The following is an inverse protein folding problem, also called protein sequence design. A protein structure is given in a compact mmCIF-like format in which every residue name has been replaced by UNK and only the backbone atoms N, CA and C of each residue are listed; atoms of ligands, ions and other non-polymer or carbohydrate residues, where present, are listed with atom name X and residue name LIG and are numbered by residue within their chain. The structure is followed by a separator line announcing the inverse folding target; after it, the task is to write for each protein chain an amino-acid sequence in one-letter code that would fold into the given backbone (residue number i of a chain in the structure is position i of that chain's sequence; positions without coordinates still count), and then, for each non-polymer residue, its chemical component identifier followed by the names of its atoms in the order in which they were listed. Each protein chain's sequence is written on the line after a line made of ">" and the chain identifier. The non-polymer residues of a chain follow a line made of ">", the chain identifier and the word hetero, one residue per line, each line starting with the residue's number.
data_IF_613437287086
#
_entry.id   IF_613437287086
#
_cell.length_a   1.000
_cell.length_b   1.000
_cell.length_c   1.000
_cell.angle_alpha   90.00
_cell.angle_beta   90.00
_cell.angle_gamma   90.00
#
_symmetry.space_group_name_H-M   'P 1'
#
loop_
_entity.id
_entity.type
_entity.pdbx_description
1 polymer ?
#
# COMPACT_ATOMS: atom_id res chain seq x y z
N UNK A 1 35.08 -17.67 52.36
CA UNK A 1 36.29 -17.89 51.35
C UNK A 1 36.66 -17.07 50.58
N UNK A 2 38.21 -16.95 50.19
CA UNK A 2 38.62 -16.23 49.11
C UNK A 2 38.21 -15.87 47.30
N UNK A 3 38.37 -14.64 46.73
CA UNK A 3 39.02 -14.93 45.66
C UNK A 3 38.61 -13.78 45.03
N UNK A 4 39.72 -12.37 45.25
CA UNK A 4 40.17 -12.19 43.80
C UNK A 4 39.70 -11.78 42.87
N UNK A 5 39.61 -10.05 42.47
CA UNK A 5 40.26 -9.51 41.73
C UNK A 5 40.49 -9.47 40.32
N UNK A 6 40.73 -8.26 39.75
CA UNK A 6 41.24 -7.79 38.65
C UNK A 6 40.46 -6.69 37.49
N UNK A 7 41.23 -5.79 37.42
CA UNK A 7 41.18 -4.72 36.28
C UNK A 7 39.66 -3.35 35.60
N UNK A 8 40.12 -2.24 35.97
CA UNK A 8 39.97 -1.34 34.94
C UNK A 8 40.57 -1.76 33.26
N UNK A 9 39.16 -0.57 33.05
CA UNK A 9 39.07 -0.17 31.63
C UNK A 9 39.64 -0.70 30.39
N UNK A 10 38.67 -0.92 29.27
CA UNK A 10 38.72 -0.93 28.34
C UNK A 10 37.62 -0.26 27.76
N UNK A 11 38.09 1.20 28.10
CA UNK A 11 37.48 1.70 26.61
C UNK A 11 37.84 1.47 25.34
N UNK A 12 37.32 0.30 25.02
CA UNK A 12 37.23 0.06 23.05
C UNK A 12 36.30 0.99 22.06
N UNK A 13 37.32 1.76 21.65
CA UNK A 13 36.59 1.77 20.32
C UNK A 13 35.37 2.51 20.40
N UNK A 14 35.07 3.81 20.07
CA UNK A 14 34.36 4.73 19.78
C UNK A 14 33.92 4.92 18.41
N UNK A 15 33.10 3.23 17.52
CA UNK A 15 32.54 3.45 16.26
C UNK A 15 31.53 2.60 16.45
N UNK A 16 30.43 3.48 16.96
CA UNK A 16 29.53 3.42 16.81
C UNK A 16 29.31 3.84 15.18
N UNK A 17 29.44 2.74 14.14
CA UNK A 17 28.81 3.28 12.86
C UNK A 17 27.70 4.33 13.55
N UNK A 18 27.43 5.31 12.86
CA UNK A 18 26.25 6.34 13.01
C UNK A 18 25.50 5.58 12.04
N UNK A 19 24.33 4.78 12.65
CA UNK A 19 22.87 4.60 11.71
C UNK A 19 22.97 5.50 11.01
N UNK A 20 23.49 5.15 9.41
CA UNK A 20 23.23 6.03 8.70
C UNK A 20 21.58 6.01 8.72
N UNK A 21 20.97 7.18 8.87
CA UNK A 21 20.01 7.84 8.96
C UNK A 21 19.02 6.89 7.70
N UNK A 22 18.35 5.54 7.65
CA UNK A 22 17.63 4.49 6.73
C UNK A 22 16.62 5.60 6.45
N UNK A 23 16.54 6.36 5.46
CA UNK A 23 15.39 6.87 5.45
C UNK A 23 14.01 6.87 5.67
N UNK A 24 13.89 7.61 6.58
CA UNK A 24 12.37 7.75 7.11
C UNK A 24 11.69 7.18 6.69
N UNK A 25 9.94 6.81 7.15
CA UNK A 25 8.97 6.18 5.88
C UNK A 25 8.74 7.49 5.08
N UNK A 26 8.53 7.15 3.46
CA UNK A 26 8.06 7.78 3.03
C UNK A 26 7.03 8.65 3.24
N UNK A 27 6.63 9.28 4.13
CA UNK A 27 5.23 9.82 4.33
C UNK A 27 4.03 10.44 3.40
N UNK A 28 5.09 10.80 2.36
CA UNK A 28 4.11 11.04 1.23
C UNK A 28 3.71 9.70 0.60
N UNK A 29 4.25 8.79 0.79
CA UNK A 29 3.66 7.45 -0.35
C UNK A 29 2.11 6.70 0.84
N UNK A 30 2.79 6.90 2.46
CA UNK A 30 1.84 6.51 3.49
C UNK A 30 0.35 7.66 3.16
N UNK A 31 0.91 8.73 2.81
CA UNK A 31 -0.63 9.91 2.92
C UNK A 31 -1.08 9.52 1.98
N UNK A 32 -0.77 9.20 0.33
CA UNK A 32 -1.21 8.86 -0.77
C UNK A 32 -2.19 7.70 -0.76
N UNK A 33 -1.60 6.48 0.23
CA UNK A 33 -2.22 5.06 0.30
C UNK A 33 -3.50 5.58 1.30
N UNK A 34 -3.04 6.18 2.03
CA UNK A 34 -4.37 6.61 3.11
C UNK A 34 -5.67 7.48 2.39
N UNK A 35 -5.03 8.53 1.37
CA UNK A 35 -6.07 8.89 0.89
C UNK A 35 -7.03 7.91 -0.10
N UNK A 36 -6.37 7.25 -1.01
CA UNK A 36 -6.74 6.18 -1.61
C UNK A 36 -7.34 5.28 -0.99
N UNK A 37 -7.29 4.98 0.18
CA UNK A 37 -8.42 4.17 1.27
C UNK A 37 -9.30 5.04 1.06
N UNK A 38 -9.52 6.20 1.54
CA UNK A 38 -10.36 6.87 2.13
C UNK A 38 -11.37 7.20 0.33
N UNK A 39 -11.09 7.41 -1.05
CA UNK A 39 -11.75 7.35 -1.98
C UNK A 39 -12.16 5.74 -2.02
N UNK A 40 -11.94 4.63 -1.64
CA UNK A 40 -12.43 3.55 -2.12
C UNK A 40 -13.51 3.33 -0.91
N UNK A 41 -13.88 4.01 0.09
CA UNK A 41 -14.93 3.74 1.45
C UNK A 41 -15.23 5.03 0.61
N UNK A 42 -15.14 5.60 -0.08
CA UNK A 42 -16.76 6.63 -0.13
C UNK A 42 -17.40 6.10 -1.68
N UNK A 43 -16.78 5.47 -2.41
CA UNK A 43 -16.99 3.79 -2.98
C UNK A 43 -17.80 2.86 -2.91
N UNK A 44 -17.84 2.74 -1.65
CA UNK A 44 -18.60 1.52 -0.62
C UNK A 44 -19.74 2.41 -0.45
N UNK A 45 -19.55 3.69 0.03
CA UNK A 45 -20.55 3.89 0.64
C UNK A 45 -21.48 4.37 -0.63
N UNK A 46 -20.76 4.95 -1.50
CA UNK A 46 -22.46 5.20 -3.06
C UNK A 46 -22.93 4.08 -3.27
N UNK A 47 -22.32 2.94 -3.82
CA UNK A 47 -22.74 1.45 -3.64
C UNK A 47 -23.95 1.16 -2.98
N UNK A 48 -23.60 1.40 -1.57
CA UNK A 48 -24.21 0.85 -0.63
C UNK A 48 -25.61 1.93 -0.37
N UNK A 49 -25.27 2.91 -0.80
CA UNK A 49 -26.69 4.14 -0.79
C UNK A 49 -27.47 4.24 -1.96
N UNK A 50 -26.59 3.64 -3.03
CA UNK A 50 -26.88 3.56 -4.45
C UNK A 50 -26.80 5.61 -5.10
N UNK A 51 -26.04 5.98 -4.49
CA UNK A 51 -25.58 7.59 -4.94
C UNK A 51 -25.20 7.53 -5.93
N UNK A 52 -26.10 8.44 -6.44
CA UNK A 52 -25.98 9.21 -8.18
C UNK A 52 -24.13 9.84 -8.32
N UNK A 53 -23.66 10.06 -7.10
CA UNK A 53 -22.29 10.17 -7.44
C UNK A 53 -20.98 8.95 -7.97
N UNK A 54 -21.14 7.73 -7.49
CA UNK A 54 -20.70 6.88 -7.41
C UNK A 54 -20.03 6.40 -8.60
N UNK A 55 -19.98 7.44 -10.02
CA UNK A 55 -19.46 6.96 -11.12
C UNK A 55 -18.33 7.98 -11.00
N UNK A 56 -19.08 9.55 -10.28
CA UNK A 56 -17.68 10.38 -10.13
C UNK A 56 -16.27 9.85 -9.72
N UNK A 57 -16.90 9.80 -7.99
CA UNK A 57 -16.22 8.91 -7.02
C UNK A 57 -15.34 7.52 -7.81
N UNK A 58 -16.40 6.81 -8.21
CA UNK A 58 -15.37 6.10 -9.04
C UNK A 58 -14.26 6.49 -10.12
N UNK A 59 -14.31 7.76 -10.62
CA UNK A 59 -13.36 8.07 -11.35
C UNK A 59 -12.06 8.51 -11.03
N UNK A 60 -12.69 9.18 -9.77
CA UNK A 60 -11.82 10.00 -9.19
C UNK A 60 -10.20 8.84 -8.07
N UNK A 61 -11.15 7.66 -7.52
CA UNK A 61 -10.16 6.68 -7.44
C UNK A 61 -9.75 6.08 -7.92
N UNK A 62 -10.10 6.64 -9.61
CA UNK A 62 -9.25 5.35 -10.48
C UNK A 62 -7.98 6.25 -11.08
N UNK A 63 -7.95 7.25 -10.92
CA UNK A 63 -7.05 8.80 -10.75
C UNK A 63 -6.18 8.39 -9.58
N UNK A 64 -6.63 8.70 -8.70
CA UNK A 64 -5.18 8.52 -7.41
C UNK A 64 -4.66 7.38 -7.42
N UNK A 65 -5.24 6.29 -8.20
CA UNK A 65 -4.50 4.76 -8.50
C UNK A 65 -3.57 4.67 -9.45
N UNK A 66 -3.97 5.78 -10.73
CA UNK A 66 -2.72 6.36 -11.68
C UNK A 66 -1.90 6.92 -11.12
N UNK A 67 -1.59 7.85 -10.27
CA UNK A 67 -0.65 8.23 -9.81
C UNK A 67 0.46 7.29 -8.89
N UNK A 68 -0.11 6.51 -7.70
CA UNK A 68 0.26 5.99 -6.67
C UNK A 68 1.18 5.12 -7.42
N UNK A 69 0.35 4.45 -8.54
CA UNK A 69 1.04 3.38 -9.65
C UNK A 69 2.20 3.56 -10.64
N UNK A 70 2.23 4.81 -11.09
CA UNK A 70 3.12 5.93 -11.12
C UNK A 70 4.68 6.29 -10.28
N UNK A 71 3.90 6.35 -9.13
CA UNK A 71 5.37 6.53 -8.50
C UNK A 71 5.78 5.07 -7.78
N UNK A 72 4.61 4.25 -7.95
CA UNK A 72 5.61 2.67 -7.75
C UNK A 72 6.33 1.78 -8.40
N UNK A 73 5.68 2.27 -9.96
CA UNK A 73 6.44 1.15 -10.79
C UNK A 73 7.69 1.35 -10.82
N UNK A 74 8.68 0.46 -10.51
CA UNK A 74 9.86 0.22 -11.11
C UNK A 74 9.80 0.08 -12.34
N UNK A 75 10.97 -0.57 -12.78
CA UNK A 75 10.79 -0.96 -13.86
C UNK A 75 9.97 -1.70 -14.82
N UNK A 76 9.58 -2.98 -14.29
CA UNK A 76 8.59 -4.01 -14.43
C UNK A 76 7.08 -3.72 -14.57
N UNK A 77 6.62 -3.68 -15.93
CA UNK A 77 4.98 -3.64 -15.98
C UNK A 77 4.06 -4.52 -14.99
N UNK A 78 3.30 -4.06 -14.47
CA UNK A 78 1.94 -5.23 -13.66
C UNK A 78 1.74 -6.69 -13.97
N UNK A 79 2.24 -7.51 -13.34
CA UNK A 79 1.71 -9.19 -14.11
C UNK A 79 0.21 -8.93 -14.20
N UNK A 80 -0.20 -9.39 -15.01
CA UNK A 80 -1.08 -9.66 -15.38
C UNK A 80 -2.45 -11.06 -14.35
N UNK A 81 -2.83 -9.78 -13.72
CA UNK A 81 -3.85 -10.26 -12.42
C UNK A 81 -5.41 -9.62 -12.82
N UNK A 82 -5.89 -11.11 -13.58
CA UNK A 82 -7.43 -9.82 -13.77
C UNK A 82 -8.51 -11.23 -13.01
N UNK A 83 -8.84 -9.98 -11.73
CA UNK A 83 -9.81 -10.63 -11.01
C UNK A 83 -11.48 -10.68 -11.78
N UNK A 84 -12.27 -11.50 -11.17
CA UNK A 84 -13.69 -11.43 -11.72
C UNK A 84 -14.64 -10.14 -11.42
N UNK A 85 -15.11 -10.19 -12.98
CA UNK A 85 -15.92 -8.78 -12.94
C UNK A 85 -17.42 -8.68 -12.20
N UNK A 86 -17.27 -7.94 -10.96
CA UNK A 86 -18.61 -8.16 -10.41
C UNK A 86 -19.38 -7.30 -11.08
N UNK A 87 -20.72 -7.83 -10.80
CA UNK A 87 -21.89 -7.59 -11.62
C UNK A 87 -22.88 -7.39 -10.51
N UNK A 88 -22.94 -7.57 -9.18
CA UNK A 88 -23.52 -7.46 -8.23
C UNK A 88 -23.07 -6.53 -7.39
N UNK A 89 -23.93 -5.63 -6.68
CA UNK A 89 -23.82 -4.81 -5.14
C UNK A 89 -22.89 -5.65 -4.17
N UNK A 90 -22.74 -7.17 -3.63
CA UNK A 90 -22.07 -7.76 -2.93
C UNK A 90 -20.44 -7.82 -3.28
N UNK A 91 -20.58 -8.34 -4.78
CA UNK A 91 -19.26 -8.27 -5.34
C UNK A 91 -18.47 -7.32 -5.83
N UNK A 92 -19.20 -6.14 -5.91
CA UNK A 92 -18.46 -4.58 -6.10
C UNK A 92 -17.67 -4.68 -4.94
N UNK A 93 -18.64 -4.71 -3.56
CA UNK A 93 -17.96 -4.39 -2.88
C UNK A 93 -16.85 -5.24 -2.29
N UNK A 94 -17.24 -6.51 -2.13
CA UNK A 94 -16.17 -7.40 -2.12
C UNK A 94 -14.96 -7.32 -2.74
N UNK A 95 -14.63 -6.83 -4.22
CA UNK A 95 -13.56 -6.11 -5.08
C UNK A 95 -12.60 -5.12 -4.02
N UNK A 96 -13.85 -4.09 -4.01
CA UNK A 96 -13.70 -2.63 -3.44
C UNK A 96 -12.55 -3.12 -2.10
N UNK A 97 -13.05 -3.82 -1.23
CA UNK A 97 -12.69 -4.62 -0.11
C UNK A 97 -11.35 -5.10 -0.08
N UNK A 98 -10.82 -6.09 -1.61
CA UNK A 98 -9.77 -6.73 -1.18
C UNK A 98 -8.61 -5.58 -2.19
N UNK A 99 -9.69 -4.91 -2.75
CA UNK A 99 -8.21 -3.59 -3.24
C UNK A 99 -7.83 -2.75 -1.86
N UNK A 100 -8.72 -2.30 -1.28
CA UNK A 100 -7.86 -1.85 0.26
C UNK A 100 -7.41 -2.86 1.16
N UNK A 101 -7.36 -4.20 0.56
CA UNK A 101 -6.32 -5.23 1.70
C UNK A 101 -5.21 -5.02 0.95
N UNK A 102 -4.76 -4.94 -0.39
CA UNK A 102 -3.37 -4.90 -0.63
C UNK A 102 -2.98 -3.68 -0.55
N UNK A 103 -3.47 -2.46 -0.51
CA UNK A 103 -3.18 -0.81 -0.24
C UNK A 103 -3.13 -1.41 1.69
N UNK A 104 -3.25 -2.01 2.06
CA UNK A 104 -2.57 -2.02 3.87
C UNK A 104 -1.37 -2.63 3.49
N UNK A 105 -1.58 -3.73 2.88
CA UNK A 105 -0.49 -4.92 2.45
C UNK A 105 0.91 -3.76 2.29
N UNK A 106 0.55 -3.02 1.26
CA UNK A 106 1.40 -2.10 0.72
C UNK A 106 2.01 -1.04 1.62
N UNK A 107 0.99 -0.52 2.42
CA UNK A 107 1.65 0.15 3.42
C UNK A 107 2.25 -0.20 4.73
N UNK A 108 2.04 -1.06 4.86
CA UNK A 108 2.88 -2.14 6.21
C UNK A 108 4.10 -2.12 5.32
N UNK A 109 4.21 -2.59 4.50
CA UNK A 109 5.34 -3.06 3.98
C UNK A 109 6.77 -2.09 3.37
N UNK A 110 5.87 -0.88 3.23
CA UNK A 110 6.63 0.63 2.95
C UNK A 110 7.22 1.40 4.60
N UNK A 111 6.29 0.48 5.84
CA UNK A 111 7.04 1.10 6.85
C UNK A 111 7.89 0.32 7.81
N UNK A 112 8.13 -0.63 6.58
CA UNK A 112 9.16 -1.85 7.38
C UNK A 112 10.35 -1.53 7.09
N UNK A 113 11.48 -1.27 8.24
CA UNK A 113 12.82 -0.79 7.52
C UNK A 113 13.63 -2.12 6.81
N UNK A 114 13.19 -3.24 6.87
CA UNK A 114 14.04 -4.31 6.17
C UNK A 114 13.50 -4.81 4.82
N UNK A 115 12.14 -4.33 5.08
CA UNK A 115 11.68 -4.51 3.02
C UNK A 115 11.92 -3.33 2.34
N UNK A 116 12.79 -2.64 2.13
CA UNK A 116 13.22 -1.67 1.48
C UNK A 116 14.21 -2.81 0.28
N UNK A 117 13.20 -2.75 -0.41
CA UNK A 117 13.58 -2.95 -1.80
C UNK A 117 13.87 -4.44 -2.32
N UNK A 118 13.02 -5.28 -2.60
CA UNK A 118 12.97 -6.29 -3.40
C UNK A 118 11.72 -5.15 -4.57
N UNK A 119 12.44 -4.05 -4.99
CA UNK A 119 11.40 -3.11 -6.53
C UNK A 119 10.34 -3.88 -6.99
N UNK A 120 10.21 -5.61 -6.73
CA UNK A 120 8.82 -5.72 -7.16
C UNK A 120 7.42 -6.32 -6.51
N UNK A 121 8.19 -6.21 -4.95
CA UNK A 121 6.89 -6.51 -3.97
C UNK A 121 6.30 -5.52 -3.94
N UNK A 122 6.90 -4.63 -3.53
CA UNK A 122 5.46 -3.08 -3.95
C UNK A 122 4.84 -2.69 -4.99
N UNK A 123 5.35 -3.41 -6.08
CA UNK A 123 4.83 -3.21 -7.39
C UNK A 123 3.28 -4.42 -7.28
N UNK A 124 3.61 -5.53 -6.78
CA UNK A 124 2.72 -6.60 -6.69
C UNK A 124 1.39 -6.41 -6.31
N UNK A 125 1.67 -5.90 -5.07
CA UNK A 125 0.32 -5.17 -4.23
C UNK A 125 -0.42 -3.50 -4.74
N UNK A 126 0.06 -2.81 -5.70
CA UNK A 126 -0.04 -1.83 -5.98
C UNK A 126 -0.98 -2.28 -7.18
N UNK A 127 -0.59 -3.22 -7.88
CA UNK A 127 -1.07 -3.51 -9.39
C UNK A 127 -1.93 -4.26 -8.87
N UNK A 128 -1.74 -5.29 -7.95
CA UNK A 128 -3.40 -6.19 -7.62
C UNK A 128 -4.35 -5.45 -7.00
N UNK A 129 -4.26 -4.09 -6.35
CA UNK A 129 -5.00 -3.47 -5.94
C UNK A 129 -6.09 -2.07 -6.85
N UNK A 130 -4.84 -1.86 -7.77
CA UNK A 130 -5.88 -1.66 -9.21
C UNK A 130 -6.49 -2.41 -9.71
N UNK A 131 -5.87 -3.50 -10.18
CA UNK A 131 -7.24 -4.45 -11.00
C UNK A 131 -8.14 -4.70 -9.72
N UNK A 132 -7.91 -5.53 -8.65
CA UNK A 132 -9.46 -5.31 -8.03
C UNK A 132 -10.42 -4.21 -8.15
N UNK A 133 -9.97 -2.73 -8.42
CA UNK A 133 -10.66 -1.33 -8.15
C UNK A 133 -11.20 -1.51 -9.64
N UNK A 134 -10.60 -1.70 -10.68
CA UNK A 134 -10.57 -1.56 -11.87
C UNK A 134 -11.65 -2.45 -12.53
N UNK A 135 -11.74 -3.79 -11.71
CA UNK A 135 -12.95 -4.30 -12.34
C UNK A 135 -14.77 -4.36 -11.61
N UNK A 136 -14.51 -3.17 -10.77
CA UNK A 136 -15.88 -3.03 -10.12
C UNK A 136 -16.30 -1.89 -11.49
N UNK A 137 -15.68 -1.55 -12.52
CA UNK A 137 -15.91 -0.53 -13.69
C UNK A 137 -17.47 -1.49 -14.00
N UNK A 138 -17.33 -2.72 -13.96
CA UNK A 138 -17.84 -3.91 -14.72
C UNK A 138 -19.45 -3.71 -14.16
N UNK A 139 -19.95 -3.12 -13.06
CA UNK A 139 -20.74 -2.84 -12.09
C UNK A 139 -21.08 -1.14 -11.93
N UNK A 140 -20.35 -0.33 -12.10
CA UNK A 140 -20.19 1.08 -11.53
C UNK A 140 -21.15 1.69 -13.51
N UNK A 141 -20.83 0.49 -14.66
CA UNK A 141 -21.16 1.05 -15.78
C UNK A 141 -19.80 2.23 -16.07
N UNK A 142 -18.77 2.40 -15.56
CA UNK A 142 -17.91 3.23 -16.34
C UNK A 142 -16.74 2.45 -17.10
#
# INVERSE_FOLDING_TARGET
>A
MRFSLIAALALAGSAFATPTPVNAPDDGLQKQIQTLEIAILNVINDIVQSNPALKTDYAAGAQQFGVLTNELQGPQPCSPFTPGKPTTQSAAIQALQSSTSRLQSLSLDLLNPANKLADGAFHADVCQAASYYSAVSSFVGA
#
